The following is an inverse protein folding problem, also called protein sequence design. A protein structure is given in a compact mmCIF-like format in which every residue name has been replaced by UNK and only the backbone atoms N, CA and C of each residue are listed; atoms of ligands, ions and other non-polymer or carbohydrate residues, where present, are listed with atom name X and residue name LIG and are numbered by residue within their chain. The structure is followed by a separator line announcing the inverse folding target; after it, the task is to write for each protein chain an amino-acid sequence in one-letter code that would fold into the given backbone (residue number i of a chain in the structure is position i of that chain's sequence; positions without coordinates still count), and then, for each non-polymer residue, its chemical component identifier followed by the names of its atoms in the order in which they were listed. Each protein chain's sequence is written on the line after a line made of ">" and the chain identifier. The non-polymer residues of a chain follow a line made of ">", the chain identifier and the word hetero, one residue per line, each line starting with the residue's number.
data_IF_153490320781
#
_entry.id   IF_153490320781
#
_cell.length_a   1.000
_cell.length_b   1.000
_cell.length_c   1.000
_cell.angle_alpha   90.00
_cell.angle_beta   90.00
_cell.angle_gamma   90.00
#
_symmetry.space_group_name_H-M   'P 1'
#
loop_
_entity.id
_entity.type
_entity.pdbx_description
1 polymer ?
#
# COMPACT_ATOMS: atom_id res chain seq x y z
N UNK A 1 -25.29 6.78 66.87
CA UNK A 1 -23.37 7.04 66.28
C UNK A 1 -23.12 6.21 65.81
N UNK A 2 -23.59 4.97 66.44
CA UNK A 2 -22.84 3.69 65.19
C UNK A 2 -23.11 3.16 64.55
N UNK A 3 -24.66 3.31 63.96
CA UNK A 3 -25.20 3.13 62.67
C UNK A 3 -24.83 3.77 61.24
N UNK A 4 -24.05 4.65 61.57
CA UNK A 4 -23.89 5.98 60.12
C UNK A 4 -22.69 5.58 60.07
N UNK A 5 -21.49 4.59 60.21
CA UNK A 5 -19.92 4.45 59.94
C UNK A 5 -20.04 3.15 59.31
N UNK A 6 -20.91 2.51 59.08
CA UNK A 6 -20.94 0.96 58.34
C UNK A 6 -21.68 1.65 57.42
N UNK A 7 -22.55 2.27 57.03
CA UNK A 7 -22.49 2.25 55.67
C UNK A 7 -21.48 3.95 54.55
N UNK A 8 -20.80 3.86 55.38
CA UNK A 8 -19.58 4.73 54.42
C UNK A 8 -18.33 4.06 54.33
N UNK A 9 -18.28 3.18 54.62
CA UNK A 9 -17.39 1.83 54.38
C UNK A 9 -17.66 1.07 53.09
N UNK A 10 -19.15 0.72 52.72
CA UNK A 10 -19.38 -0.17 51.49
C UNK A 10 -19.42 0.96 50.25
N UNK A 11 -19.21 1.65 50.00
CA UNK A 11 -19.17 2.83 48.70
C UNK A 11 -18.02 3.11 48.45
N UNK A 12 -16.53 2.51 49.17
CA UNK A 12 -15.25 2.52 48.36
C UNK A 12 -14.40 1.59 47.59
N UNK A 13 -15.53 0.29 47.81
CA UNK A 13 -14.70 -1.08 46.84
C UNK A 13 -15.91 -1.57 46.05
N UNK A 14 -16.45 -1.04 46.00
CA UNK A 14 -17.89 -1.30 44.79
C UNK A 14 -17.50 -1.25 43.53
N UNK A 15 -17.02 0.46 43.30
CA UNK A 15 -16.76 0.69 42.39
C UNK A 15 -15.30 1.01 41.94
N UNK A 16 -14.55 0.16 42.20
CA UNK A 16 -13.22 -0.53 41.63
C UNK A 16 -13.48 -2.33 41.27
N UNK A 17 -14.19 -2.74 41.00
CA UNK A 17 -14.37 -4.13 40.89
C UNK A 17 -15.67 -4.11 40.12
N UNK A 18 -16.21 -3.05 39.35
CA UNK A 18 -16.81 -2.73 38.24
C UNK A 18 -16.19 -2.87 36.92
N UNK A 19 -15.19 -1.14 37.61
CA UNK A 19 -14.54 -0.82 36.40
C UNK A 19 -13.33 -2.19 35.53
N UNK A 20 -12.98 -3.41 36.76
CA UNK A 20 -12.10 -4.17 36.20
C UNK A 20 -12.81 -5.55 35.75
N UNK A 21 -14.51 -5.46 36.06
CA UNK A 21 -15.60 -6.36 34.71
C UNK A 21 -15.26 -5.33 33.65
N UNK A 22 -14.74 -4.39 33.43
CA UNK A 22 -15.42 -3.92 32.00
C UNK A 22 -13.98 -3.78 31.06
N UNK A 23 -13.16 -4.58 31.77
CA UNK A 23 -11.84 -4.83 31.12
C UNK A 23 -11.47 -6.28 30.57
N UNK A 24 -12.92 -7.18 30.70
CA UNK A 24 -12.46 -8.47 30.15
C UNK A 24 -13.61 -9.08 29.13
N UNK A 25 -14.55 -8.14 28.42
CA UNK A 25 -15.59 -8.83 27.26
C UNK A 25 -15.90 -7.69 26.68
N UNK A 26 -14.40 -7.51 25.78
CA UNK A 26 -14.58 -7.54 24.51
C UNK A 26 -12.69 -7.44 24.12
N UNK A 27 -11.95 -8.30 24.27
CA UNK A 27 -11.03 -8.43 22.71
C UNK A 27 -11.89 -8.48 22.04
N UNK A 28 -11.88 -7.32 20.80
CA UNK A 28 -12.21 -7.63 19.53
C UNK A 28 -11.67 -8.80 19.06
N UNK A 29 -12.35 -9.82 18.77
CA UNK A 29 -11.75 -10.81 17.79
C UNK A 29 -10.61 -10.17 16.76
N UNK A 30 -9.38 -10.39 17.05
CA UNK A 30 -8.69 -10.12 16.52
C UNK A 30 -9.02 -9.69 14.53
N UNK A 31 -9.63 -8.12 14.76
CA UNK A 31 -9.99 -7.82 13.62
C UNK A 31 -9.28 -8.05 12.33
N UNK A 32 -9.33 -8.63 11.32
CA UNK A 32 -8.65 -8.88 10.10
C UNK A 32 -8.16 -7.81 9.14
N UNK A 33 -6.68 -7.71 10.00
CA UNK A 33 -6.15 -6.00 9.63
C UNK A 33 -5.94 -6.25 8.41
N UNK A 34 -6.84 -4.87 7.16
CA UNK A 34 -6.38 -4.59 6.00
C UNK A 34 -5.26 -3.67 5.74
N UNK A 35 -4.40 -4.11 5.40
CA UNK A 35 -3.35 -3.37 4.34
C UNK A 35 -3.15 -3.28 2.92
N UNK A 36 -2.91 -1.96 3.10
CA UNK A 36 -2.25 -1.42 1.31
C UNK A 36 -1.39 -1.10 1.39
N UNK A 37 -0.08 -1.52 0.29
CA UNK A 37 0.71 -0.93 0.15
C UNK A 37 1.16 -0.19 -1.52
N UNK A 38 0.61 1.06 -1.17
CA UNK A 38 0.83 1.73 -2.19
C UNK A 38 2.28 1.69 -3.14
N UNK A 39 2.73 0.86 -3.82
CA UNK A 39 4.03 0.89 -4.73
C UNK A 39 3.29 2.11 -5.55
N UNK A 40 4.23 2.86 -5.54
CA UNK A 40 4.45 4.23 -6.52
C UNK A 40 5.46 3.88 -7.47
N UNK A 41 5.51 3.87 -8.69
CA UNK A 41 6.34 4.07 -9.97
C UNK A 41 6.12 5.35 -10.66
N UNK A 42 5.79 5.47 -11.71
CA UNK A 42 5.83 6.98 -12.43
C UNK A 42 4.80 7.79 -12.13
N UNK A 43 4.05 8.12 -11.05
CA UNK A 43 2.75 8.48 -10.20
C UNK A 43 3.04 9.13 -9.10
N UNK A 44 4.15 9.70 -9.01
CA UNK A 44 5.02 10.26 -8.08
C UNK A 44 3.92 11.61 -7.69
N UNK A 45 2.48 11.30 -7.07
CA UNK A 45 1.95 12.59 -6.60
C UNK A 45 0.98 12.06 -5.98
N UNK A 46 0.41 13.05 -5.23
CA UNK A 46 -0.73 13.07 -4.20
C UNK A 46 -2.34 13.52 -5.07
N UNK A 47 -1.98 14.17 -5.64
CA UNK A 47 -3.03 14.56 -6.37
C UNK A 47 -3.62 13.84 -7.86
N UNK A 48 -5.44 13.28 -7.60
CA UNK A 48 -5.43 12.40 -9.22
C UNK A 48 -4.82 10.98 -9.04
N UNK A 49 -4.39 10.85 -7.97
CA UNK A 49 -3.69 9.29 -7.95
C UNK A 49 -4.78 8.25 -7.85
N UNK A 50 -5.52 7.40 -8.71
CA UNK A 50 -6.46 6.64 -8.96
C UNK A 50 -6.07 5.43 -7.48
N UNK A 51 -5.11 4.90 -7.36
CA UNK A 51 -4.55 4.06 -6.06
C UNK A 51 -4.49 4.81 -5.05
N UNK A 52 -5.08 5.73 -4.81
CA UNK A 52 -4.96 6.24 -3.36
C UNK A 52 -6.44 6.68 -3.41
N UNK A 53 -7.12 7.24 -4.41
CA UNK A 53 -8.51 6.98 -4.16
C UNK A 53 -9.04 5.69 -4.06
N UNK A 54 -8.59 4.51 -4.69
CA UNK A 54 -8.98 3.30 -4.20
C UNK A 54 -8.91 2.53 -2.61
N UNK A 55 -7.48 3.29 -2.23
CA UNK A 55 -7.57 3.05 -0.56
C UNK A 55 -8.50 4.27 -0.04
N UNK A 56 -8.67 5.13 -0.33
CA UNK A 56 -9.82 5.94 0.42
C UNK A 56 -11.04 5.48 0.56
N UNK A 57 -11.49 4.71 -0.60
CA UNK A 57 -12.70 4.26 -0.50
C UNK A 57 -13.15 2.68 -0.07
N UNK A 58 -11.76 2.21 0.74
CA UNK A 58 -12.34 1.03 1.65
C UNK A 58 -12.68 1.82 3.30
N UNK A 59 -13.65 0.75 3.45
CA UNK A 59 -14.57 0.88 4.70
C UNK A 59 -13.94 -0.30 5.98
N UNK A 60 -13.56 0.69 6.58
CA UNK A 60 -12.92 0.37 7.88
C UNK A 60 -11.42 0.93 8.12
N UNK A 61 -10.67 0.29 8.92
CA UNK A 61 -9.38 0.36 9.19
C UNK A 61 -8.40 0.20 8.58
N UNK A 62 -7.72 0.38 8.07
CA UNK A 62 -6.57 -0.01 6.87
C UNK A 62 -5.51 0.67 7.28
N UNK A 63 -3.88 0.16 7.57
CA UNK A 63 -2.46 0.28 7.50
C UNK A 63 -2.48 0.63 6.01
N UNK A 64 -1.61 2.10 5.67
CA UNK A 64 -1.35 1.83 4.81
C UNK A 64 0.26 2.53 4.42
N UNK A 65 0.94 1.64 3.90
CA UNK A 65 2.22 1.84 3.04
C UNK A 65 3.00 2.34 2.00
N UNK A 66 2.82 3.58 1.58
CA UNK A 66 3.60 3.90 0.55
C UNK A 66 5.07 3.59 0.55
N UNK A 67 5.17 2.79 -0.85
CA UNK A 67 6.96 2.34 -0.95
C UNK A 67 7.46 2.79 -2.82
N UNK A 68 8.40 3.41 -2.67
CA UNK A 68 9.22 3.67 -3.98
C UNK A 68 10.31 2.34 -3.74
N UNK A 69 10.92 2.50 -4.68
CA UNK A 69 11.90 1.28 -5.31
C UNK A 69 12.77 1.54 -5.72
N UNK A 70 13.97 2.16 -5.95
CA UNK A 70 15.03 2.39 -6.96
C UNK A 70 15.28 1.22 -7.87
N UNK A 71 14.97 0.50 -8.80
CA UNK A 71 14.73 -0.67 -9.45
C UNK A 71 16.63 -0.48 -10.24
N UNK A 72 17.45 -1.41 -9.91
CA UNK A 72 19.08 -1.29 -10.78
C UNK A 72 18.73 -1.80 -11.68
N UNK A 73 17.42 -2.23 -12.85
CA UNK A 73 17.37 -2.43 -14.01
C UNK A 73 17.33 -1.05 -14.93
N UNK A 74 17.03 -0.29 -14.28
CA UNK A 74 16.44 0.97 -14.87
C UNK A 74 17.85 1.88 -14.94
N UNK A 75 19.22 1.95 -14.27
CA UNK A 75 19.76 2.39 -14.21
C UNK A 75 21.24 1.27 -15.28
N UNK A 76 20.96 0.46 -15.94
CA UNK A 76 21.91 -0.01 -16.55
C UNK A 76 22.14 0.36 -18.10
N UNK A 77 22.93 -0.20 -18.96
CA UNK A 77 23.24 0.52 -20.32
C UNK A 77 21.66 0.02 -20.94
N UNK A 78 21.27 0.62 -21.78
CA UNK A 78 20.84 0.31 -23.11
C UNK A 78 21.20 -1.15 -24.12
N UNK A 79 20.65 -1.54 -25.00
CA UNK A 79 21.24 -2.28 -26.04
C UNK A 79 22.26 -2.08 -27.10
N UNK A 80 21.81 -0.48 -26.73
CA UNK A 80 22.51 0.05 -27.49
C UNK A 80 23.88 1.21 -26.94
N UNK A 81 24.21 0.71 -26.01
CA UNK A 81 25.59 1.19 -24.89
C UNK A 81 25.05 2.31 -23.95
N UNK A 82 23.94 3.14 -24.32
CA UNK A 82 23.44 4.47 -24.01
C UNK A 82 23.08 4.08 -22.49
N UNK A 83 23.25 4.78 -21.32
CA UNK A 83 22.90 5.06 -20.13
C UNK A 83 21.22 5.08 -19.85
N UNK A 84 20.35 3.89 -19.65
CA UNK A 84 18.94 4.20 -19.68
C UNK A 84 18.43 4.76 -18.76
N UNK A 85 18.80 5.66 -18.12
CA UNK A 85 18.34 6.47 -16.98
C UNK A 85 20.09 7.36 -17.33
N UNK A 86 19.92 8.41 -17.96
CA UNK A 86 20.73 9.34 -18.09
C UNK A 86 21.00 10.49 -16.24
N UNK A 87 22.21 10.95 -16.27
CA UNK A 87 22.43 11.52 -14.87
C UNK A 87 20.73 12.79 -14.72
N UNK A 88 20.67 13.78 -15.97
CA UNK A 88 19.90 14.56 -15.64
C UNK A 88 18.33 13.91 -15.30
N UNK A 89 17.87 12.93 -16.00
CA UNK A 89 16.68 12.26 -15.56
C UNK A 89 16.97 11.82 -14.01
N UNK A 90 17.84 10.96 -13.22
CA UNK A 90 17.92 10.27 -12.43
C UNK A 90 17.94 11.47 -11.21
N UNK A 91 18.77 12.67 -11.42
CA UNK A 91 18.57 13.90 -10.63
C UNK A 91 17.09 14.05 -9.90
N UNK A 92 16.48 14.57 -11.32
CA UNK A 92 15.11 14.89 -11.45
C UNK A 92 14.23 13.76 -10.23
N UNK A 93 14.24 12.45 -10.94
CA UNK A 93 13.88 11.40 -10.19
C UNK A 93 14.06 10.94 -9.04
N UNK A 94 15.17 11.40 -8.22
CA UNK A 94 15.73 11.62 -7.04
C UNK A 94 14.97 13.01 -6.17
N UNK A 95 14.44 13.59 -6.97
CA UNK A 95 14.08 15.02 -6.09
C UNK A 95 12.67 14.91 -6.24
N UNK A 96 11.83 14.47 -7.55
CA UNK A 96 10.32 13.88 -7.42
C UNK A 96 10.34 12.73 -6.33
N UNK A 97 11.27 12.13 -6.09
CA UNK A 97 10.71 11.00 -4.52
C UNK A 97 11.30 11.71 -3.40
N UNK A 98 11.85 13.08 -3.17
CA UNK A 98 12.08 13.47 -2.14
C UNK A 98 10.60 14.01 -1.80
N UNK A 99 10.13 14.94 -2.72
CA UNK A 99 9.54 15.85 -2.45
C UNK A 99 8.21 15.13 -2.16
N UNK A 100 7.95 13.69 -3.14
CA UNK A 100 6.43 12.95 -2.73
C UNK A 100 6.40 12.68 -1.59
N UNK A 101 8.06 12.03 -0.98
CA UNK A 101 8.12 11.77 0.62
C UNK A 101 8.02 12.96 1.58
N UNK A 102 8.28 14.42 0.97
CA UNK A 102 8.27 15.62 2.15
C UNK A 102 6.36 15.91 2.13
N UNK A 103 5.69 15.38 1.26
CA UNK A 103 4.32 15.83 0.96
C UNK A 103 3.50 14.71 1.87
N UNK A 104 3.72 13.85 1.93
CA UNK A 104 3.51 12.53 2.82
C UNK A 104 3.92 12.86 4.41
N UNK A 105 5.01 13.46 4.76
CA UNK A 105 5.31 13.43 6.08
C UNK A 105 4.14 14.82 6.05
N UNK A 106 3.74 15.83 5.29
CA UNK A 106 3.32 16.31 5.68
C UNK A 106 1.54 16.07 6.30
N UNK A 107 1.31 15.11 5.95
CA UNK A 107 -0.10 14.74 6.35
C UNK A 107 0.04 13.41 7.51
N UNK A 108 1.35 13.28 7.97
CA UNK A 108 1.81 12.28 9.01
C UNK A 108 1.82 10.73 8.96
N UNK A 109 2.35 10.97 7.02
CA UNK A 109 2.81 9.34 6.71
C UNK A 109 4.53 9.44 6.70
N UNK A 110 4.46 8.12 5.82
CA UNK A 110 6.14 8.38 5.01
C UNK A 110 6.09 7.41 4.23
N UNK A 111 7.39 8.11 3.40
CA UNK A 111 7.91 7.07 2.11
C UNK A 111 8.62 5.77 2.18
N UNK A 112 8.43 4.58 2.14
CA UNK A 112 9.49 3.28 2.48
C UNK A 112 10.31 3.71 0.90
N UNK A 113 11.54 3.97 1.10
CA UNK A 113 12.40 4.17 -0.42
C UNK A 113 13.39 2.97 0.13
N UNK A 114 13.42 2.53 -0.85
CA UNK A 114 14.50 0.80 -0.96
C UNK A 114 15.22 1.27 -2.51
N UNK A 115 16.20 0.48 -2.38
CA UNK A 115 17.27 -0.31 -3.75
C UNK A 115 17.19 -1.39 -3.94
N UNK A 116 16.79 -2.16 -5.12
CA UNK A 116 16.10 -3.30 -5.43
C UNK A 116 14.91 -3.76 -6.42
N UNK A 117 14.95 -5.10 -6.92
CA UNK A 117 14.07 -5.48 -7.58
C UNK A 117 12.69 -5.68 -7.10
N UNK A 118 11.70 -5.28 -7.24
CA UNK A 118 9.80 -4.96 -6.98
C UNK A 118 9.96 -6.45 -6.58
N UNK A 119 9.97 -7.53 -7.92
CA UNK A 119 9.53 -9.06 -6.88
C UNK A 119 10.38 -9.09 -6.29
N UNK A 120 11.31 -8.96 -5.86
CA UNK A 120 12.35 -9.37 -5.08
C UNK A 120 12.25 -9.18 -3.34
N UNK A 121 11.71 -7.52 -3.53
CA UNK A 121 11.34 -6.62 -1.97
C UNK A 121 10.06 -6.74 -1.74
N UNK A 122 8.90 -6.34 -2.38
CA UNK A 122 7.53 -6.56 -2.10
C UNK A 122 7.11 -7.79 -1.47
N UNK A 123 7.68 -8.73 -2.11
CA UNK A 123 6.75 -10.43 -1.15
C UNK A 123 8.11 -10.09 0.26
N UNK A 124 8.49 -9.91 0.35
CA UNK A 124 9.50 -9.69 1.59
C UNK A 124 9.11 -8.92 2.63
N UNK A 125 8.15 -7.84 1.64
CA UNK A 125 7.63 -6.50 3.06
C UNK A 125 6.35 -7.00 3.28
N UNK A 126 5.72 -7.96 2.29
CA UNK A 126 4.09 -8.29 2.59
C UNK A 126 3.94 -9.94 3.23
N UNK A 127 5.40 -10.18 3.51
CA UNK A 127 4.71 -11.20 4.29
C UNK A 127 4.51 -11.73 5.69
N UNK A 128 3.67 -12.83 5.38
CA UNK A 128 2.82 -12.32 7.20
C UNK A 128 4.07 -12.41 7.97
N UNK A 129 3.28 -11.94 9.01
CA UNK A 129 4.31 -11.02 10.29
C UNK A 129 3.61 -12.18 11.62
N UNK A 130 3.10 -12.85 11.65
CA UNK A 130 2.57 -14.07 12.81
C UNK A 130 1.09 -14.03 12.57
N UNK A 131 0.80 -14.73 13.70
CA UNK A 131 -0.60 -15.18 13.55
C UNK A 131 -1.81 -14.37 13.86
N UNK A 132 -2.23 -13.86 12.67
CA UNK A 132 -2.52 -12.65 12.31
C UNK A 132 -3.18 -12.07 11.41
N UNK A 133 -4.17 -12.71 10.66
CA UNK A 133 -4.75 -12.67 9.01
C UNK A 133 -4.75 -11.35 8.58
N UNK A 134 -3.63 -10.76 8.19
CA UNK A 134 -3.59 -9.34 7.50
C UNK A 134 -3.79 -9.49 6.23
N UNK A 135 -5.02 -9.28 5.83
CA UNK A 135 -4.94 -8.69 4.39
C UNK A 135 -4.72 -8.49 3.55
N UNK A 136 -2.91 -8.57 2.84
CA UNK A 136 -2.57 -7.02 2.28
C UNK A 136 -2.74 -7.43 1.00
N UNK A 137 -2.65 -5.82 0.24
CA UNK A 137 -3.12 -5.73 -1.17
C UNK A 137 -1.93 -4.56 -1.74
N UNK A 138 -1.39 -4.80 -2.33
CA UNK A 138 -0.68 -4.21 -3.37
C UNK A 138 -0.84 -3.29 -4.45
N UNK A 139 -1.56 -2.46 -4.14
CA UNK A 139 -2.03 -1.11 -5.47
C UNK A 139 -0.62 -0.24 -6.15
N UNK A 140 -0.80 -0.55 -7.49
CA UNK A 140 0.30 0.75 -8.53
C UNK A 140 -0.64 1.26 -9.62
N UNK A 141 0.12 2.05 -10.22
CA UNK A 141 -0.53 2.45 -11.16
C UNK A 141 -0.25 1.31 -12.17
N UNK A 142 -1.21 1.23 -13.42
CA UNK A 142 -0.61 -0.13 -14.49
C UNK A 142 0.11 0.66 -15.43
N UNK A 143 1.09 -0.52 -16.01
CA UNK A 143 1.69 0.17 -16.75
C UNK A 143 1.53 -1.05 -18.43
N UNK A 144 1.80 -0.76 -19.43
CA UNK A 144 1.65 -1.19 -20.59
C UNK A 144 2.69 -1.67 -21.31
N UNK A 145 3.81 -1.27 -21.22
CA UNK A 145 5.44 -1.44 -21.72
C UNK A 145 5.99 -3.12 -21.52
N UNK A 146 6.50 -3.54 -22.17
CA UNK A 146 7.02 -5.01 -21.70
C UNK A 146 7.89 -5.51 -20.93
N UNK A 147 8.83 -4.05 -20.22
CA UNK A 147 9.92 -4.43 -19.08
C UNK A 147 9.13 -4.25 -17.89
N UNK A 148 8.02 -3.45 -17.91
CA UNK A 148 6.84 -3.19 -16.65
C UNK A 148 6.34 -4.15 -16.26
N UNK A 149 5.76 -5.27 -18.19
CA UNK A 149 4.84 -6.36 -17.68
C UNK A 149 5.69 -7.22 -17.10
N UNK A 150 7.02 -7.46 -17.03
CA UNK A 150 7.76 -8.69 -16.60
C UNK A 150 8.29 -8.74 -15.76
N UNK A 151 8.13 -7.25 -14.77
CA UNK A 151 8.26 -6.71 -13.23
C UNK A 151 7.19 -7.66 -12.98
N UNK A 152 5.87 -6.80 -13.24
CA UNK A 152 3.93 -7.07 -12.92
C UNK A 152 4.12 -8.66 -12.95
N UNK A 153 4.63 -9.60 -13.98
CA UNK A 153 4.46 -10.60 -13.99
C UNK A 153 4.99 -11.43 -13.06
N UNK A 154 6.63 -11.44 -12.59
CA UNK A 154 7.66 -11.71 -11.93
C UNK A 154 6.74 -11.59 -10.49
N UNK A 155 6.56 -10.43 -9.68
CA UNK A 155 6.04 -10.13 -8.84
C UNK A 155 5.12 -11.21 -8.78
N UNK A 156 3.98 -10.79 -9.42
CA UNK A 156 2.53 -11.71 -9.15
C UNK A 156 3.04 -13.55 -9.00
N UNK A 157 4.07 -13.77 -9.69
CA UNK A 157 4.74 -15.10 -9.55
C UNK A 157 5.38 -15.33 -7.81
N UNK A 158 6.19 -14.02 -7.48
CA UNK A 158 6.76 -14.35 -6.16
C UNK A 158 6.00 -14.03 -5.10
N UNK A 159 4.95 -13.33 -5.11
CA UNK A 159 3.44 -13.17 -3.86
C UNK A 159 3.57 -14.74 -2.98
N UNK A 160 3.49 -15.02 -1.63
CA UNK A 160 2.62 -15.63 -1.26
C UNK A 160 1.01 -15.72 -1.36
N UNK A 161 0.81 -16.83 -2.03
CA UNK A 161 -0.52 -17.32 -2.21
C UNK A 161 -1.60 -17.28 -1.25
N UNK A 162 -2.66 -16.54 -1.40
CA UNK A 162 -3.93 -16.47 -0.33
C UNK A 162 -3.77 -15.05 0.95
N UNK A 163 -2.34 -14.55 0.46
CA UNK A 163 -2.45 -13.57 2.07
C UNK A 163 -2.29 -12.22 1.25
N UNK A 164 -1.31 -12.58 0.09
CA UNK A 164 -1.43 -10.86 -0.77
C UNK A 164 -2.15 -10.37 -2.13
N UNK A 165 -2.50 -10.09 -2.17
CA UNK A 165 -3.49 -9.66 -3.96
C UNK A 165 -2.60 -8.45 -4.69
N UNK A 166 -1.96 -8.32 -5.66
CA UNK A 166 -1.54 -7.48 -6.64
C UNK A 166 -2.46 -7.11 -7.37
N UNK A 167 -3.11 -5.81 -7.39
CA UNK A 167 -4.07 -5.31 -7.73
C UNK A 167 -3.31 -3.54 -8.26
N UNK A 168 -2.85 -3.59 -9.79
CA UNK A 168 -2.69 -2.56 -10.81
C UNK A 168 -4.10 -1.76 -11.08
N UNK A 169 -3.89 -0.62 -11.20
CA UNK A 169 -5.25 0.32 -11.76
C UNK A 169 -4.71 1.35 -12.73
N UNK A 170 -5.52 1.52 -13.31
CA UNK A 170 -5.35 2.17 -14.58
C UNK A 170 -5.12 3.60 -14.29
N UNK A 171 -4.29 4.57 -14.78
CA UNK A 171 -4.22 6.11 -14.19
C UNK A 171 -3.05 6.63 -15.22
N UNK A 172 -3.24 6.49 -16.07
CA UNK A 172 -1.66 6.70 -17.16
C UNK A 172 -2.12 7.45 -18.60
N UNK A 173 -3.88 8.09 -18.24
CA UNK A 173 -3.84 8.30 -19.48
C UNK A 173 -5.60 9.65 -19.51
N UNK A 174 -5.60 10.76 -20.29
CA UNK A 174 -6.38 11.51 -19.81
C UNK A 174 -7.71 10.80 -19.92
N UNK A 175 -8.51 10.00 -20.47
CA UNK A 175 -9.37 9.15 -20.58
C UNK A 175 -9.07 7.82 -20.59
N UNK A 176 -10.02 7.18 -19.28
CA UNK A 176 -10.18 6.18 -18.99
C UNK A 176 -10.29 5.24 -20.07
N UNK A 177 -9.97 3.72 -19.85
CA UNK A 177 -9.89 2.89 -20.66
C UNK A 177 -11.28 2.45 -20.73
N UNK A 178 -12.32 2.49 -19.93
CA UNK A 178 -13.88 2.23 -20.34
C UNK A 178 -14.70 2.72 -21.01
N UNK A 179 -13.63 4.53 -20.77
CA UNK A 179 -14.12 5.98 -21.93
C UNK A 179 -13.79 5.82 -22.81
N UNK A 180 -13.45 5.05 -23.60
CA UNK A 180 -12.81 4.73 -25.19
C UNK A 180 -13.89 4.26 -25.90
N UNK A 181 -14.23 4.93 -27.06
CA UNK A 181 -15.24 4.43 -28.00
C UNK A 181 -15.50 2.85 -28.64
N UNK A 182 -14.13 2.65 -28.72
CA UNK A 182 -14.24 1.08 -29.54
C UNK A 182 -13.45 0.33 -28.70
N UNK A 183 -14.30 -0.21 -27.60
CA UNK A 183 -13.70 -1.15 -26.57
C UNK A 183 -14.28 -2.46 -27.60
N UNK A 184 -14.81 -2.91 -28.76
CA UNK A 184 -14.92 -3.57 -29.27
C UNK A 184 -14.13 -4.65 -30.85
N UNK A 185 -12.80 -2.85 -30.95
CA UNK A 185 -12.40 -3.56 -31.81
C UNK A 185 -10.55 -3.87 -31.38
N UNK A 186 -10.40 -3.78 -29.82
CA UNK A 186 -9.11 -3.71 -29.06
C UNK A 186 -9.06 -4.91 -28.10
N UNK A 187 -9.71 -6.14 -28.47
CA UNK A 187 -10.25 -6.97 -27.64
C UNK A 187 -8.78 -8.26 -28.31
N UNK A 188 -7.37 -8.54 -27.80
CA UNK A 188 -6.48 -8.89 -28.08
C UNK A 188 -6.82 -10.05 -28.99
N UNK A 189 -7.80 -11.07 -29.09
CA UNK A 189 -8.18 -11.86 -29.49
C UNK A 189 -8.15 -11.79 -30.98
N UNK A 190 -8.70 -10.73 -31.66
CA UNK A 190 -9.08 -9.97 -32.66
C UNK A 190 -7.65 -9.20 -33.56
N UNK A 191 -6.64 -9.61 -32.73
CA UNK A 191 -5.48 -8.42 -33.85
C UNK A 191 -4.47 -10.09 -34.05
N UNK A 192 -4.84 -9.75 -35.52
CA UNK A 192 -3.71 -10.72 -36.60
C UNK A 192 -2.26 -11.03 -36.30
#
# INVERSE_FOLDING_TARGET
>A
ARHALAQRQATSVATTRLLALLLVLCAPAEAMRTRFVWWVRNDLRLHDNPCLARILAHKGEAEVLPVFLFDPRQYRRTARGCDKTGPFRAKFLYESVLDLRQQLRGIGSDLLVGVGKPEELLPRLVAPRGEGDTHTTILCQEQVTSEELRVDRALRSALPAGSCQFKPVWGGSLYDRSELPARQALDSSTLP
#
